data_IF_629294489805
#
_entry.id   IF_629294489805
#
_cell.length_a   1.000
_cell.length_b   1.000
_cell.length_c   1.000
_cell.angle_alpha   90.00
_cell.angle_beta   90.00
_cell.angle_gamma   90.00
#
_symmetry.space_group_name_H-M   'P 1'
#
loop_
_entity.id
_entity.type
_entity.pdbx_description
1 polymer ?
#
# COMPACT_ATOMS: atom_id res chain seq x y z
N UNK A 1 1.16 -5.61 10.67
CA UNK A 1 2.20 -4.63 9.40
C UNK A 1 2.38 -5.20 8.43
N UNK A 2 1.61 -5.62 7.64
CA UNK A 2 1.98 -6.06 5.77
C UNK A 2 3.27 -5.24 5.29
N UNK A 3 4.27 -4.95 5.29
CA UNK A 3 5.05 -3.72 4.86
C UNK A 3 4.89 -4.06 3.62
N UNK A 4 4.60 -3.41 2.35
CA UNK A 4 3.86 -3.67 0.86
C UNK A 4 5.27 -2.56 0.66
N UNK A 5 6.69 -3.15 0.98
CA UNK A 5 7.14 -2.33 -0.61
C UNK A 5 8.72 -2.86 -0.42
N UNK A 6 9.55 -4.25 -0.93
CA UNK A 6 10.60 -4.37 -1.12
C UNK A 6 11.08 -4.45 -2.44
N UNK A 7 12.02 -3.06 -3.02
CA UNK A 7 13.00 -3.25 -3.38
C UNK A 7 13.71 -1.66 -4.11
N UNK A 8 14.64 -1.53 -2.59
CA UNK A 8 15.76 -0.22 -2.94
C UNK A 8 16.24 -0.01 -4.66
N UNK A 9 16.19 1.02 -5.65
CA UNK A 9 17.57 1.05 -6.72
C UNK A 9 17.51 2.58 -5.89
N UNK A 10 18.92 2.09 -5.85
CA UNK A 10 20.17 3.49 -5.77
C UNK A 10 21.23 3.56 -7.01
N UNK A 11 20.94 4.62 -7.76
CA UNK A 11 21.74 4.77 -8.25
C UNK A 11 21.66 6.53 -8.95
N UNK A 12 22.49 7.38 -8.99
CA UNK A 12 22.29 8.44 -9.10
C UNK A 12 22.01 10.10 -7.87
N UNK A 13 22.76 11.42 -7.82
CA UNK A 13 22.45 12.17 -6.78
C UNK A 13 21.48 12.79 -7.01
N UNK A 14 20.48 12.57 -7.26
CA UNK A 14 19.16 13.25 -7.06
C UNK A 14 18.52 12.44 -6.70
N UNK A 15 17.68 12.91 -5.18
CA UNK A 15 17.14 11.71 -4.49
C UNK A 15 15.46 12.39 -4.47
N UNK A 16 14.84 11.30 -5.56
CA UNK A 16 13.24 11.71 -5.51
C UNK A 16 13.06 9.85 -5.70
N UNK A 17 13.08 9.64 -4.28
CA UNK A 17 12.87 8.54 -4.49
C UNK A 17 11.18 8.18 -4.52
N UNK A 18 10.61 7.64 -5.58
CA UNK A 18 9.30 7.40 -5.87
C UNK A 18 9.26 5.76 -5.87
N UNK A 19 8.12 5.53 -4.97
CA UNK A 19 7.72 4.10 -4.90
C UNK A 19 6.49 3.95 -5.61
N UNK A 20 6.29 2.99 -6.26
CA UNK A 20 4.85 2.06 -6.35
C UNK A 20 4.14 1.15 -5.06
N UNK A 21 2.94 2.00 -4.96
CA UNK A 21 2.02 0.85 -4.70
C UNK A 21 1.64 -0.56 -4.85
N UNK A 22 1.96 -1.63 -4.38
CA UNK A 22 1.04 -2.87 -4.69
C UNK A 22 0.15 -3.61 -4.00
N UNK A 23 -0.75 -4.40 -4.32
CA UNK A 23 -2.10 -4.43 -4.12
C UNK A 23 -1.60 -5.75 -2.81
N UNK A 24 -1.99 -5.25 -1.40
CA UNK A 24 -1.89 -6.69 -0.59
C UNK A 24 -2.64 -7.70 -0.83
N UNK A 25 -3.47 -7.97 -1.77
CA UNK A 25 -4.25 -8.66 -2.27
C UNK A 25 -3.70 -10.04 -3.40
N UNK A 26 -3.63 -8.94 -4.12
CA UNK A 26 -2.88 -9.62 -5.54
C UNK A 26 -1.77 -9.22 -6.03
N UNK A 27 -0.73 -8.27 -5.25
CA UNK A 27 0.55 -7.84 -5.51
C UNK A 27 0.52 -7.49 -6.92
N UNK A 28 -0.19 -7.17 -7.12
CA UNK A 28 0.01 -6.09 -8.46
C UNK A 28 0.26 -5.16 -8.15
N UNK A 29 0.54 -4.43 -9.21
CA UNK A 29 1.42 -2.75 -9.33
C UNK A 29 -0.13 -2.22 -9.23
N UNK A 30 -0.23 -1.02 -8.26
CA UNK A 30 -1.33 0.05 -8.07
C UNK A 30 -0.22 0.94 -9.46
N UNK A 31 -1.66 1.77 -9.64
CA UNK A 31 -2.00 3.12 -10.26
C UNK A 31 -0.96 4.16 -9.27
N UNK A 32 -0.79 3.87 -7.90
CA UNK A 32 -0.63 4.74 -7.41
C UNK A 32 0.70 4.95 -6.94
N UNK A 33 1.84 6.11 -6.85
CA UNK A 33 2.60 6.36 -6.89
C UNK A 33 2.90 7.62 -5.74
N UNK A 34 3.63 7.08 -4.94
CA UNK A 34 4.48 7.71 -3.44
C UNK A 34 5.79 8.24 -4.07
N UNK A 35 6.18 9.44 -3.15
CA UNK A 35 7.45 10.25 -2.83
C UNK A 35 7.96 9.72 -1.19
N UNK A 36 9.03 10.03 -1.10
CA UNK A 36 9.21 10.13 0.14
C UNK A 36 8.88 10.60 1.41
N UNK A 37 8.22 11.43 0.76
CA UNK A 37 7.82 12.64 1.52
C UNK A 37 6.07 12.72 1.84
N UNK A 38 5.61 12.08 0.74
CA UNK A 38 4.02 11.53 0.80
C UNK A 38 3.48 10.89 2.45
N UNK A 39 2.49 11.91 2.53
CA UNK A 39 1.56 11.40 3.74
C UNK A 39 0.54 10.93 3.29
N UNK A 40 -0.35 9.62 3.84
CA UNK A 40 -1.81 8.90 2.67
C UNK A 40 -2.36 8.46 3.94
N UNK A 41 -3.77 8.68 4.46
CA UNK A 41 -3.74 8.60 5.86
C UNK A 41 -5.43 7.96 5.38
N UNK A 42 -6.20 6.87 6.14
CA UNK A 42 -7.38 6.13 5.62
C UNK A 42 -7.58 6.87 3.71
N UNK A 43 -6.50 6.31 2.95
CA UNK A 43 -6.84 6.11 1.32
C UNK A 43 -7.17 5.22 1.30
N UNK A 44 -8.72 5.33 0.30
CA UNK A 44 -9.14 3.68 -0.03
C UNK A 44 -8.14 3.22 -1.31
N UNK A 45 -8.04 1.97 -1.27
CA UNK A 45 -7.10 1.58 -2.70
C UNK A 45 -8.05 0.73 -3.02
N UNK A 46 -8.89 1.05 -4.69
CA UNK A 46 -9.77 -0.07 -4.55
C UNK A 46 -8.41 -1.11 -5.75
N UNK A 47 -8.92 -1.90 -5.69
CA UNK A 47 -8.29 -3.22 -6.81
C UNK A 47 -9.20 -3.58 -7.80
N UNK A 48 -9.32 -3.51 -9.30
CA UNK A 48 -10.19 -3.79 -9.95
C UNK A 48 -10.19 -5.41 -10.63
N UNK A 49 -8.63 -6.21 -9.91
CA UNK A 49 -9.09 -7.19 -9.77
C UNK A 49 -9.26 -7.98 -9.18
N UNK A 50 -9.37 -7.65 -7.77
CA UNK A 50 -9.62 -7.76 -6.31
C UNK A 50 -11.42 -7.75 -5.76
N UNK A 51 -12.14 -6.59 -6.94
CA UNK A 51 -12.89 -6.18 -6.73
C UNK A 51 -13.53 -5.80 -5.04
N UNK A 52 -12.54 -5.19 -4.29
CA UNK A 52 -12.23 -5.12 -2.79
C UNK A 52 -11.51 -3.71 -2.53
N UNK A 53 -12.00 -2.60 -2.06
CA UNK A 53 -11.72 -1.25 -1.67
C UNK A 53 -10.57 -1.64 -0.48
N UNK A 54 -9.47 -1.57 -0.01
CA UNK A 54 -8.63 -1.63 0.86
C UNK A 54 -7.96 -0.46 1.70
N UNK A 55 -8.54 0.01 2.80
CA UNK A 55 -8.09 1.33 3.11
C UNK A 55 -6.43 1.13 3.49
N UNK A 56 -5.68 2.20 3.11
CA UNK A 56 -4.00 2.02 3.75
C UNK A 56 -3.95 3.39 4.11
N UNK A 57 -2.68 3.46 4.57
CA UNK A 57 -1.99 4.34 5.12
C UNK A 57 -0.47 4.12 5.18
N UNK A 58 -0.12 5.54 4.33
CA UNK A 58 1.26 5.69 3.86
C UNK A 58 1.97 6.65 4.55
N UNK A 59 3.11 6.01 5.44
CA UNK A 59 4.10 7.36 5.95
C UNK A 59 5.58 6.98 5.63
N UNK A 60 6.04 8.02 5.31
CA UNK A 60 7.49 7.96 4.82
C UNK A 60 8.22 7.12 3.96
N UNK A 61 6.78 6.53 3.02
CA UNK A 61 7.02 5.33 2.14
C UNK A 61 6.64 3.80 2.82
N UNK A 62 6.73 3.72 4.13
CA UNK A 62 5.55 2.94 4.74
C UNK A 62 4.23 3.12 4.65
N UNK A 63 4.01 1.66 4.03
CA UNK A 63 2.56 1.64 3.36
C UNK A 63 2.24 0.46 4.50
N UNK A 64 1.08 0.59 5.54
CA UNK A 64 0.17 -0.17 6.31
C UNK A 64 -1.72 -0.07 5.97
N UNK A 65 -1.82 -1.18 5.52
CA UNK A 65 -3.14 -1.79 5.17
C UNK A 65 -4.11 -1.83 6.83
N UNK A 66 -5.11 -0.60 6.90
CA UNK A 66 -5.97 -1.41 7.63
C UNK A 66 -6.90 -1.98 7.35
N UNK A 67 -7.07 -3.57 7.77
CA UNK A 67 -7.70 -4.35 7.71
C UNK A 67 -8.81 -3.98 8.99
N UNK A 68 -9.68 -3.82 8.30
CA UNK A 68 -10.90 -4.11 9.66
C UNK A 68 -10.77 -5.66 10.06
N UNK A 69 -11.02 -5.75 11.47
CA UNK A 69 -10.32 -7.14 11.66
C UNK A 69 -12.18 -7.93 11.36
N UNK A 70 -12.12 -8.50 10.16
CA UNK A 70 -13.11 -9.45 9.07
C UNK A 70 -13.53 -10.17 10.50
N UNK A 71 -15.03 -9.59 11.18
CA UNK A 71 -15.87 -10.32 12.12
C UNK A 71 -15.60 -12.35 11.87
N UNK A 72 -15.19 -12.52 12.37
CA UNK A 72 -15.11 -13.69 12.59
C UNK A 72 -16.48 -13.84 13.04
N UNK A 73 -17.57 -14.07 12.39
CA UNK A 73 -19.09 -14.34 12.71
C UNK A 73 -18.31 -15.91 12.72
N UNK A 74 -18.20 -16.50 14.22
CA UNK A 74 -18.20 -17.64 14.52
C UNK A 74 -19.95 -18.43 14.10
N UNK A 75 -19.93 -18.90 13.24
CA UNK A 75 -21.50 -19.54 13.00
C UNK A 75 -21.26 -21.12 13.89
N UNK A 76 -22.08 -21.20 14.95
CA UNK A 76 -22.38 -21.78 15.78
C UNK A 76 -22.95 -23.17 15.15
#
# INVERSE_FOLDING_TARGET
MIVINKKNNERDGRVCKYDWILCPVCGNKTRVKIRGDTVLENFPLFCPKCKQETIITVKQLNIAVMKEPDAKTQSR
#
